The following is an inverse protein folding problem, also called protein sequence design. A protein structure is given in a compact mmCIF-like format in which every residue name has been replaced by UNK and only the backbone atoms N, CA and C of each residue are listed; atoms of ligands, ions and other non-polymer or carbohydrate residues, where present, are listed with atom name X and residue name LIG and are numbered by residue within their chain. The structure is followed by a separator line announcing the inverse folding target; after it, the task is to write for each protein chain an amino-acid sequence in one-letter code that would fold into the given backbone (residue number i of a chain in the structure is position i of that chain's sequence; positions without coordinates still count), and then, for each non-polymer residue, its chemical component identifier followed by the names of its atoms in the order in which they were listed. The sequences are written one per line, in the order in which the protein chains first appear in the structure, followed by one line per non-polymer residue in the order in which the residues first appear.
data_IF_370845244565
#
_entry.id   IF_370845244565
#
_cell.length_a   1.000
_cell.length_b   1.000
_cell.length_c   1.000
_cell.angle_alpha   90.00
_cell.angle_beta   90.00
_cell.angle_gamma   90.00
#
_symmetry.space_group_name_H-M   'P 1'
#
loop_
_entity.id
_entity.type
_entity.pdbx_description
1 polymer ?
#
# COMPACT_ATOMS: atom_id res chain seq x y z
N UNK A 1 -31.34 16.95 6.06
CA UNK A 1 -30.03 16.96 6.46
C UNK A 1 -29.93 15.41 6.14
N UNK A 2 -29.55 14.83 4.74
CA UNK A 2 -29.43 13.61 4.43
C UNK A 2 -28.03 13.18 4.84
N UNK A 3 -27.77 11.94 5.50
CA UNK A 3 -25.86 11.43 5.70
C UNK A 3 -25.76 11.30 4.51
N UNK A 4 -24.65 11.72 4.24
CA UNK A 4 -23.55 11.58 3.32
C UNK A 4 -23.02 10.15 3.28
N UNK A 5 -22.96 9.06 1.99
CA UNK A 5 -22.58 7.77 2.18
C UNK A 5 -20.98 8.07 3.04
N UNK A 6 -21.13 6.87 3.95
CA UNK A 6 -19.91 6.88 4.53
C UNK A 6 -18.54 6.32 3.70
N UNK A 7 -17.69 7.54 3.19
CA UNK A 7 -16.88 7.00 2.26
C UNK A 7 -15.82 6.21 2.63
N UNK A 8 -15.74 4.50 2.48
CA UNK A 8 -14.76 3.88 3.49
C UNK A 8 -13.51 4.33 3.29
N UNK A 9 -13.03 4.12 4.48
CA UNK A 9 -11.35 4.50 4.39
C UNK A 9 -10.45 4.06 3.52
N UNK A 10 -9.56 4.85 2.81
CA UNK A 10 -8.87 4.43 2.01
C UNK A 10 -8.26 3.24 1.96
N UNK A 11 -7.72 2.80 3.28
CA UNK A 11 -7.58 1.32 4.16
C UNK A 11 -8.78 0.40 3.34
N UNK A 12 -10.05 0.71 3.82
CA UNK A 12 -10.76 -0.15 3.55
C UNK A 12 -10.83 -0.74 1.86
N UNK A 13 -10.92 0.62 1.16
CA UNK A 13 -11.13 0.42 -0.55
C UNK A 13 -9.93 -0.87 -0.99
N UNK A 14 -8.46 0.09 -0.49
CA UNK A 14 -7.50 -0.78 -0.33
C UNK A 14 -7.38 -2.09 -0.27
N UNK A 15 -7.95 -2.53 1.23
CA UNK A 15 -8.40 -3.44 1.35
C UNK A 15 -8.68 -5.11 0.32
N UNK A 16 -9.99 -4.45 0.20
CA UNK A 16 -10.85 -5.10 -0.86
C UNK A 16 -10.55 -5.45 -1.81
N UNK A 17 -9.67 -4.09 -2.74
CA UNK A 17 -9.24 -4.20 -3.75
C UNK A 17 -8.12 -5.55 -4.03
N UNK A 18 -7.04 -5.62 -2.75
CA UNK A 18 -5.89 -6.43 -2.27
C UNK A 18 -6.82 -7.58 -2.39
N UNK A 19 -7.59 -7.74 -1.31
CA UNK A 19 -8.53 -9.13 -1.54
C UNK A 19 -8.80 -10.10 -2.47
N UNK A 20 -10.04 -9.01 -3.53
CA UNK A 20 -10.37 -9.62 -4.51
C UNK A 20 -9.34 -9.72 -5.90
N UNK A 21 -7.96 -9.21 -6.02
CA UNK A 21 -6.94 -9.37 -6.59
C UNK A 21 -5.96 -10.37 -6.64
N UNK A 22 -6.07 -10.97 -5.09
CA UNK A 22 -5.53 -12.48 -4.48
C UNK A 22 -6.37 -13.21 -4.32
N UNK A 23 -7.19 -12.99 -3.94
CA UNK A 23 -8.38 -14.05 -4.18
C UNK A 23 -7.69 -15.22 -5.39
N UNK A 24 -7.47 -16.95 -4.77
CA UNK A 24 -7.47 -18.04 -5.54
C UNK A 24 -6.00 -18.04 -6.55
N UNK A 25 -4.80 -17.07 -6.00
CA UNK A 25 -3.68 -16.84 -5.92
C UNK A 25 -3.09 -18.52 -5.25
N UNK A 26 -2.24 -18.73 -5.95
CA UNK A 26 -1.46 -19.90 -5.10
C UNK A 26 -0.38 -19.33 -4.42
N UNK A 27 -0.06 -20.18 -3.33
CA UNK A 27 1.47 -18.95 -2.09
C UNK A 27 2.56 -18.84 -3.05
N UNK A 28 3.24 -19.27 -4.15
CA UNK A 28 3.94 -18.92 -5.15
C UNK A 28 3.15 -17.56 -5.55
N UNK A 29 2.25 -17.41 -6.21
CA UNK A 29 1.76 -16.35 -6.87
C UNK A 29 1.36 -15.14 -6.37
N UNK A 30 1.22 -15.40 -4.57
CA UNK A 30 0.68 -14.40 -3.95
C UNK A 30 2.30 -13.78 -3.65
N UNK A 31 3.28 -14.50 -3.11
CA UNK A 31 4.57 -14.02 -2.86
C UNK A 31 5.08 -13.20 -3.98
N UNK A 32 4.91 -13.66 -5.37
CA UNK A 32 5.25 -12.82 -6.31
C UNK A 32 4.34 -11.62 -6.23
N UNK A 33 3.70 -11.40 -5.96
CA UNK A 33 2.58 -10.44 -6.02
C UNK A 33 3.11 -9.69 -5.55
N UNK A 34 3.30 -9.90 -3.81
CA UNK A 34 3.56 -9.50 -2.63
C UNK A 34 4.99 -8.50 -2.99
N UNK A 35 6.27 -9.49 -3.20
CA UNK A 35 7.52 -9.04 -4.14
C UNK A 35 7.19 -7.81 -4.98
N UNK A 36 6.48 -7.67 -5.75
CA UNK A 36 6.19 -6.93 -7.39
C UNK A 36 5.84 -5.31 -6.38
N UNK A 37 4.86 -5.30 -5.48
CA UNK A 37 4.71 -4.50 -4.82
C UNK A 37 5.78 -3.60 -3.71
N UNK A 38 6.41 -4.67 -3.12
CA UNK A 38 7.70 -3.92 -2.58
C UNK A 38 8.65 -3.37 -3.72
N UNK A 39 8.81 -4.03 -4.62
CA UNK A 39 9.57 -3.49 -5.59
C UNK A 39 9.53 -1.91 -6.68
N UNK A 40 7.55 -1.99 -6.37
CA UNK A 40 7.42 -0.38 -6.80
C UNK A 40 7.33 0.31 -5.81
N UNK A 41 7.29 0.05 -4.37
CA UNK A 41 7.26 0.79 -3.34
C UNK A 41 8.55 1.16 -3.12
N UNK A 42 9.94 0.32 -3.34
CA UNK A 42 11.02 0.88 -3.56
C UNK A 42 11.78 2.30 -4.32
N UNK A 43 11.09 1.65 -5.70
CA UNK A 43 11.04 3.08 -6.64
C UNK A 43 10.54 4.27 -6.00
N UNK A 44 9.48 3.89 -5.69
CA UNK A 44 8.79 5.14 -5.37
C UNK A 44 9.64 5.99 -4.17
N UNK A 45 10.48 5.20 -3.28
CA UNK A 45 11.39 6.06 -2.50
C UNK A 45 12.48 7.01 -2.90
N UNK A 46 12.56 6.72 -4.45
CA UNK A 46 13.23 7.05 -5.37
C UNK A 46 12.26 8.04 -6.38
N UNK A 47 10.79 8.70 -6.04
CA UNK A 47 10.40 9.86 -6.53
C UNK A 47 11.59 10.77 -7.20
N UNK A 48 12.30 11.48 -6.68
CA UNK A 48 13.30 12.34 -7.31
C UNK A 48 13.66 11.63 -8.77
N UNK A 49 14.48 10.53 -8.85
CA UNK A 49 14.81 9.49 -10.21
C UNK A 49 13.41 9.51 -10.99
N UNK A 50 12.35 9.34 -10.30
CA UNK A 50 11.18 7.74 -11.32
C UNK A 50 10.28 9.20 -12.16
N UNK A 51 10.35 10.33 -11.42
CA UNK A 51 9.43 11.84 -11.46
C UNK A 51 10.47 13.00 -11.74
N UNK A 52 11.72 12.86 -12.80
CA UNK A 52 12.32 13.90 -12.55
C UNK A 52 11.73 15.59 -13.29
N UNK A 53 10.69 15.62 -13.36
CA UNK A 53 10.16 16.72 -13.92
C UNK A 53 8.69 16.86 -13.29
N UNK A 54 8.45 16.12 -12.23
CA UNK A 54 7.54 16.23 -11.26
C UNK A 54 7.52 17.32 -10.42
N UNK A 55 6.36 17.83 -9.96
CA UNK A 55 6.16 19.06 -8.21
C UNK A 55 7.04 18.35 -7.71
N UNK A 56 7.71 19.53 -6.82
CA UNK A 56 7.81 18.92 -5.33
C UNK A 56 6.76 18.27 -4.40
N UNK A 57 5.60 18.97 -4.50
CA UNK A 57 4.38 18.71 -4.07
C UNK A 57 4.17 17.19 -4.08
N UNK A 58 4.23 16.57 -5.23
CA UNK A 58 3.58 15.36 -5.91
C UNK A 58 4.60 14.40 -4.96
N UNK A 59 6.32 14.62 -5.10
CA UNK A 59 7.50 13.55 -4.77
C UNK A 59 6.97 13.79 -3.36
N UNK A 60 6.92 14.59 -2.51
CA UNK A 60 6.77 14.71 -0.95
C UNK A 60 5.70 13.57 -0.95
N UNK A 61 4.34 14.14 -1.63
CA UNK A 61 2.73 13.08 -1.19
C UNK A 61 3.19 11.52 -1.49
N UNK A 62 4.17 11.21 -2.21
CA UNK A 62 4.90 9.97 -2.82
C UNK A 62 4.98 9.70 -1.61
N UNK A 63 6.76 10.43 -1.01
CA UNK A 63 7.61 9.89 -0.18
C UNK A 63 6.27 9.31 1.31
N UNK A 64 5.43 10.51 1.97
CA UNK A 64 4.20 10.15 2.36
C UNK A 64 3.75 8.88 2.57
N UNK A 65 3.45 8.87 1.31
CA UNK A 65 2.41 7.73 0.94
C UNK A 65 3.19 6.31 1.49
N UNK A 66 4.50 6.36 0.71
CA UNK A 66 5.29 4.88 1.04
C UNK A 66 5.45 4.61 2.23
N UNK A 67 6.13 6.19 3.23
CA UNK A 67 5.86 5.76 4.80
C UNK A 67 4.99 5.20 5.57
N UNK A 68 3.51 5.70 5.21
CA UNK A 68 2.08 5.67 5.40
C UNK A 68 2.17 3.76 5.25
N UNK A 69 2.54 3.89 4.14
CA UNK A 69 2.16 1.92 3.48
C UNK A 69 3.21 0.76 4.54
N UNK A 70 4.66 1.72 4.73
CA UNK A 70 5.59 0.67 5.41
C UNK A 70 4.88 0.65 6.84
N UNK A 71 4.63 1.64 7.59
CA UNK A 71 3.95 1.84 9.03
C UNK A 71 2.85 0.60 9.17
N UNK A 72 2.06 0.61 7.87
CA UNK A 72 0.77 -0.54 8.10
C UNK A 72 1.07 -1.92 7.98
N UNK A 73 2.26 -2.25 6.99
CA UNK A 73 2.71 -3.62 6.89
C UNK A 73 3.29 -3.55 8.14
N UNK A 74 4.08 -2.83 8.67
CA UNK A 74 4.90 -3.20 10.39
C UNK A 74 3.94 -3.82 11.79
N UNK A 75 2.81 -2.93 11.41
CA UNK A 75 1.88 -3.25 12.02
C UNK A 75 1.23 -4.37 11.78
N UNK A 76 0.68 -4.67 10.62
CA UNK A 76 -0.31 -5.70 10.30
C UNK A 76 1.08 -6.98 10.87
N UNK A 77 2.29 -6.94 10.47
CA UNK A 77 3.29 -8.22 10.74
C UNK A 77 3.44 -8.33 12.37
N UNK A 78 2.90 -6.92 12.92
CA UNK A 78 3.01 -7.04 14.39
C UNK A 78 1.75 -7.86 15.14
N UNK A 79 1.00 -7.62 14.37
CA UNK A 79 -0.73 -8.30 15.10
C UNK A 79 -0.48 -9.79 14.86
N UNK A 80 0.17 -10.28 14.17
CA UNK A 80 0.38 -11.60 13.97
C UNK A 80 1.58 -12.22 14.70
N UNK A 81 2.54 -11.39 14.87
CA UNK A 81 3.40 -11.84 16.42
C UNK A 81 2.76 -11.90 17.97
N UNK A 82 1.48 -12.01 17.62
CA UNK A 82 1.19 -12.13 19.20
C UNK A 82 1.24 -14.32 19.52
N UNK A 83 1.80 -14.42 20.57
CA UNK A 83 2.50 -15.89 20.90
C UNK A 83 0.91 -16.64 21.21
N UNK A 84 0.72 -17.66 21.00
CA UNK A 84 -0.36 -18.83 21.53
C UNK A 84 -0.66 -18.71 22.73
#
# INVERSE_FOLDING_TARGET
MRPSPRTPSLSVLVRQYLLGRTEGMSAPQLAAFLDGWSSAIDLFKRADLCLPDGSEELREALRRLVAEIETAQELALADDEAPA
#
